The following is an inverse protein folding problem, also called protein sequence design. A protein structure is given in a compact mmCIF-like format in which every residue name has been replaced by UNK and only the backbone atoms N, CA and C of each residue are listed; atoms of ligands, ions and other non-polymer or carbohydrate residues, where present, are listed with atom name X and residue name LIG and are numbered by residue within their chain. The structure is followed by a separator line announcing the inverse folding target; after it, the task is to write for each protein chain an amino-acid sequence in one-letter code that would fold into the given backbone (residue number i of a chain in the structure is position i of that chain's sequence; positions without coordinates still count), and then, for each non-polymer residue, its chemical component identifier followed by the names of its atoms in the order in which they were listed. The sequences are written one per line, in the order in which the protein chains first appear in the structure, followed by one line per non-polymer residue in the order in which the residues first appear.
data_IF_214060962679
#
_entry.id   IF_214060962679
#
_cell.length_a   1.000
_cell.length_b   1.000
_cell.length_c   1.000
_cell.angle_alpha   90.00
_cell.angle_beta   90.00
_cell.angle_gamma   90.00
#
_symmetry.space_group_name_H-M   'P 1'
#
loop_
_entity.id
_entity.type
_entity.pdbx_description
1 polymer ?
#
# COMPACT_ATOMS: atom_id res chain seq x y z
N UNK A 1 22.21 -4.00 -9.54
CA UNK A 1 20.60 -3.68 -9.57
C UNK A 1 19.78 -4.54 -10.08
N UNK A 2 18.43 -5.28 -9.56
CA UNK A 2 17.69 -6.05 -9.72
C UNK A 2 17.33 -5.73 -11.53
N UNK A 3 16.61 -6.83 -12.10
CA UNK A 3 15.76 -6.83 -13.17
C UNK A 3 14.55 -5.91 -13.50
N UNK A 4 14.14 -5.51 -12.83
CA UNK A 4 12.79 -4.36 -12.25
C UNK A 4 12.92 -3.75 -12.99
N UNK A 5 11.65 -3.34 -13.43
CA UNK A 5 11.12 -1.92 -14.32
C UNK A 5 11.02 -0.35 -13.16
N UNK A 6 11.06 0.67 -13.98
CA UNK A 6 11.61 1.45 -13.77
C UNK A 6 10.42 2.84 -14.16
N UNK A 7 9.65 2.39 -14.87
CA UNK A 7 8.85 3.38 -15.80
C UNK A 7 7.24 3.55 -15.66
N UNK A 8 6.29 3.96 -15.96
CA UNK A 8 5.46 4.01 -16.36
C UNK A 8 5.55 4.70 -18.13
N UNK A 9 4.28 4.11 -18.66
CA UNK A 9 4.13 4.19 -19.75
C UNK A 9 2.72 4.24 -20.34
N UNK A 10 2.77 5.60 -20.84
CA UNK A 10 1.59 7.02 -21.30
C UNK A 10 1.46 5.97 -23.20
N UNK A 11 0.01 5.92 -23.37
CA UNK A 11 -0.55 5.35 -24.58
C UNK A 11 -2.01 5.98 -24.98
N UNK A 12 -1.81 6.17 -26.10
CA UNK A 12 -2.84 6.54 -27.31
C UNK A 12 -3.79 5.22 -26.79
N UNK A 13 -4.99 5.07 -26.17
CA UNK A 13 -5.82 4.19 -26.70
C UNK A 13 -6.66 3.85 -27.96
N UNK A 14 -7.05 5.03 -28.67
CA UNK A 14 -7.51 4.67 -30.13
C UNK A 14 -6.48 3.94 -31.04
N UNK A 15 -5.09 4.69 -31.29
CA UNK A 15 -4.28 4.29 -32.34
C UNK A 15 -3.60 2.81 -31.32
N UNK A 16 -3.58 2.62 -30.06
CA UNK A 16 -3.07 1.41 -29.22
C UNK A 16 -1.44 1.73 -29.66
N UNK A 17 -1.24 2.95 -29.27
CA UNK A 17 0.64 3.34 -29.42
C UNK A 17 0.88 3.56 -28.13
N UNK A 18 1.99 3.64 -27.48
CA UNK A 18 3.14 3.73 -26.83
C UNK A 18 3.27 5.14 -27.19
N UNK A 19 3.16 6.29 -26.16
CA UNK A 19 3.22 7.92 -26.60
C UNK A 19 4.60 8.50 -26.05
N UNK A 20 4.80 7.69 -24.64
CA UNK A 20 5.72 8.26 -23.86
C UNK A 20 6.30 7.22 -23.31
N UNK A 21 7.37 7.02 -22.56
CA UNK A 21 7.98 6.59 -21.34
C UNK A 21 8.56 7.73 -20.13
N UNK A 22 8.12 7.37 -18.94
CA UNK A 22 8.41 7.93 -18.32
C UNK A 22 9.16 7.61 -17.63
N UNK A 23 10.45 7.81 -16.51
CA UNK A 23 11.43 6.82 -15.65
C UNK A 23 11.47 7.96 -14.27
N UNK A 24 10.77 6.95 -13.62
CA UNK A 24 10.51 7.04 -12.38
C UNK A 24 11.83 6.59 -11.28
N UNK A 25 12.66 6.66 -11.52
CA UNK A 25 14.47 6.21 -10.95
C UNK A 25 14.75 5.01 -11.08
N UNK A 26 15.76 4.79 -10.72
CA UNK A 26 16.41 3.50 -10.06
C UNK A 26 15.54 2.84 -8.65
N UNK A 27 15.15 1.78 -8.43
CA UNK A 27 14.26 1.11 -7.69
C UNK A 27 13.09 1.28 -7.29
N UNK A 28 12.18 2.38 -8.23
CA UNK A 28 10.94 2.60 -8.35
C UNK A 28 9.48 1.34 -8.71
N UNK A 29 10.65 -0.31 -9.36
CA UNK A 29 9.34 -0.99 -9.26
C UNK A 29 8.11 -0.48 -9.23
N UNK A 30 7.64 0.24 -10.23
CA UNK A 30 5.85 0.81 -9.92
C UNK A 30 5.19 -0.20 -10.11
N UNK A 31 4.00 -0.51 -8.93
CA UNK A 31 2.91 -1.14 -9.28
C UNK A 31 2.00 -0.79 -9.45
N UNK A 32 1.13 -0.70 -8.41
CA UNK A 32 -0.67 0.16 -8.77
C UNK A 32 -0.32 1.36 -8.84
N UNK A 33 -1.39 1.91 -10.07
CA UNK A 33 -1.46 3.11 -11.11
C UNK A 33 -2.85 3.57 -10.79
N UNK A 34 -3.24 5.15 -9.94
CA UNK A 34 -4.52 5.07 -9.87
C UNK A 34 -4.56 6.66 -10.21
N UNK A 35 -5.52 6.75 -11.44
CA UNK A 35 -6.15 8.33 -11.55
C UNK A 35 -6.89 8.67 -10.08
N UNK A 36 -7.05 9.88 -10.31
CA UNK A 36 -8.35 10.53 -9.62
C UNK A 36 -9.33 10.24 -10.41
N UNK A 37 -10.47 9.83 -9.18
CA UNK A 37 -12.08 9.54 -9.75
C UNK A 37 -12.54 10.82 -10.72
N UNK A 38 -12.61 11.99 -10.25
CA UNK A 38 -12.67 13.43 -10.95
C UNK A 38 -12.42 12.91 -12.98
N UNK A 39 -13.68 12.92 -13.69
CA UNK A 39 -12.98 12.31 -15.03
C UNK A 39 -12.32 13.76 -15.43
N UNK A 40 -12.56 14.97 -14.92
CA UNK A 40 -12.09 15.94 -15.62
C UNK A 40 -10.40 15.91 -15.24
N UNK A 41 -9.95 15.16 -14.34
CA UNK A 41 -8.97 15.08 -13.75
C UNK A 41 -7.36 14.79 -14.42
N UNK A 42 -6.99 15.27 -15.20
CA UNK A 42 -5.55 14.77 -15.97
C UNK A 42 -4.25 14.34 -15.05
N UNK A 43 -4.64 13.53 -13.83
CA UNK A 43 -3.48 13.28 -13.25
C UNK A 43 -3.68 12.28 -12.35
N UNK A 44 -2.84 11.54 -11.48
CA UNK A 44 -3.40 10.57 -10.18
C UNK A 44 -1.79 10.15 -10.15
N UNK A 45 -1.88 8.39 -9.20
CA UNK A 45 -0.73 8.32 -8.55
C UNK A 45 -0.33 6.79 -8.97
N UNK A 46 1.25 6.88 -8.74
CA UNK A 46 1.34 5.52 -8.49
C UNK A 46 2.35 5.05 -7.58
N UNK A 47 2.27 3.83 -7.34
CA UNK A 47 3.39 3.36 -5.67
C UNK A 47 4.19 2.56 -6.30
N UNK A 48 5.53 3.01 -5.68
CA UNK A 48 6.85 2.56 -5.87
C UNK A 48 7.34 1.63 -4.73
N UNK A 49 7.38 0.64 -5.48
CA UNK A 49 7.20 -0.65 -3.98
C UNK A 49 9.03 -0.70 -3.30
N UNK A 50 10.61 -0.61 -4.13
CA UNK A 50 11.64 -0.77 -3.42
C UNK A 50 11.95 0.24 -2.92
N UNK A 51 11.01 1.52 -3.52
CA UNK A 51 12.02 3.14 -3.38
C UNK A 51 11.12 3.77 -2.23
N UNK A 52 9.78 3.23 -1.52
CA UNK A 52 8.88 3.26 -0.71
C UNK A 52 8.58 4.70 -0.49
N UNK A 53 8.29 4.72 -2.05
CA UNK A 53 7.73 6.28 -2.70
C UNK A 53 6.72 6.01 -3.45
N UNK A 54 5.64 7.49 -3.53
CA UNK A 54 4.79 7.68 -4.16
C UNK A 54 5.08 8.80 -5.27
N UNK A 55 4.66 8.87 -6.56
CA UNK A 55 4.92 9.76 -7.75
C UNK A 55 3.37 9.97 -7.93
N UNK A 56 3.20 11.27 -8.00
CA UNK A 56 2.39 12.01 -8.56
C UNK A 56 2.58 12.18 -10.16
N UNK A 57 1.64 11.61 -11.26
CA UNK A 57 1.89 11.83 -12.62
C UNK A 57 0.52 12.91 -13.18
N UNK A 58 0.66 13.36 -14.32
CA UNK A 58 0.56 14.50 -14.74
C UNK A 58 0.30 14.70 -16.46
N UNK A 59 -0.83 15.24 -16.44
CA UNK A 59 -0.64 16.09 -18.06
C UNK A 59 0.14 17.51 -17.93
N UNK A 60 0.81 17.71 -18.18
CA UNK A 60 1.29 19.05 -18.34
C UNK A 60 0.70 20.17 -19.65
N UNK A 61 1.50 21.64 -19.56
CA UNK A 61 0.31 22.98 -20.33
C UNK A 61 0.97 22.37 -21.73
N UNK A 62 1.68 21.61 -22.15
CA UNK A 62 2.46 20.96 -23.39
C UNK A 62 1.62 19.94 -24.18
N UNK A 63 1.29 19.42 -22.94
CA UNK A 63 0.21 18.68 -23.49
C UNK A 63 0.94 16.85 -23.52
N UNK A 64 1.95 16.67 -23.14
CA UNK A 64 2.88 15.51 -22.05
C UNK A 64 2.70 15.42 -21.48
N UNK A 65 2.97 14.03 -20.69
CA UNK A 65 2.28 13.87 -19.18
C UNK A 65 4.48 13.77 -18.24
N UNK A 66 3.91 14.20 -16.99
CA UNK A 66 5.33 13.98 -15.93
C UNK A 66 5.07 13.58 -15.13
N UNK A 67 5.75 12.97 -14.20
CA UNK A 67 5.66 12.57 -13.09
C UNK A 67 6.43 13.12 -11.55
N UNK A 68 6.23 13.42 -10.48
CA UNK A 68 6.93 13.99 -9.66
C UNK A 68 6.70 13.12 -8.25
N UNK A 69 8.00 13.08 -7.57
CA UNK A 69 7.72 12.10 -6.21
C UNK A 69 7.15 12.98 -5.34
N UNK A 70 5.92 12.83 -4.29
CA UNK A 70 5.15 13.48 -3.41
C UNK A 70 5.01 12.75 -2.36
N UNK A 71 5.35 11.33 -2.39
CA UNK A 71 5.26 11.11 -0.63
C UNK A 71 6.81 9.87 -0.78
N UNK A 72 7.20 9.96 0.44
CA UNK A 72 8.28 9.21 0.76
C UNK A 72 9.09 8.32 1.91
N UNK A 73 8.47 7.19 2.46
CA UNK A 73 8.93 6.30 3.24
C UNK A 73 10.30 6.22 3.40
N UNK A 74 10.86 6.94 4.32
CA UNK A 74 12.51 6.28 4.72
C UNK A 74 12.69 5.16 5.23
N UNK A 75 13.47 4.50 4.95
CA UNK A 75 14.54 2.78 5.14
C UNK A 75 14.85 3.19 6.37
N UNK A 76 14.95 2.24 7.26
CA UNK A 76 15.38 2.45 8.84
C UNK A 76 16.56 1.50 8.65
N UNK A 77 17.10 1.73 9.49
CA UNK A 77 18.73 1.01 9.52
C UNK A 77 18.25 -0.35 10.81
N UNK A 78 18.53 -1.46 10.28
CA UNK A 78 18.46 -2.44 11.02
C UNK A 78 19.32 -3.71 11.32
N UNK A 79 19.23 -4.65 12.17
CA UNK A 79 19.82 -5.74 12.28
C UNK A 79 18.99 -7.20 12.60
N UNK A 80 19.56 -8.18 11.78
CA UNK A 80 18.56 -9.67 11.51
C UNK A 80 17.70 -9.40 10.36
N UNK A 81 18.27 -8.29 9.20
CA UNK A 81 17.54 -8.40 8.15
C UNK A 81 18.37 -8.83 6.77
N UNK A 82 18.71 -9.16 5.99
CA UNK A 82 19.54 -9.21 4.39
C UNK A 82 20.40 -8.05 4.75
N UNK A 83 19.72 -6.66 4.59
CA UNK A 83 20.45 -5.88 4.43
C UNK A 83 20.45 -5.08 5.61
N UNK A 84 21.71 -3.70 5.89
CA UNK A 84 21.72 -2.82 6.99
C UNK A 84 20.72 -1.97 6.90
N UNK A 85 20.22 -1.73 5.77
CA UNK A 85 18.71 -0.75 5.38
C UNK A 85 17.90 -1.49 5.49
N UNK A 86 16.76 -1.48 5.86
CA UNK A 86 15.51 -1.88 5.61
C UNK A 86 14.35 -1.02 4.65
N UNK A 87 14.06 -0.66 3.70
CA UNK A 87 13.30 0.18 2.96
C UNK A 87 11.69 -0.57 3.08
N UNK A 88 11.16 0.44 2.76
CA UNK A 88 9.36 0.93 3.08
C UNK A 88 9.34 -0.20 1.54
N UNK A 89 7.94 -1.10 2.14
CA UNK A 89 7.75 -1.32 0.83
C UNK A 89 6.22 -1.62 0.32
N UNK A 90 5.74 0.05 -0.60
CA UNK A 90 4.45 0.02 -0.94
C UNK A 90 4.00 -0.80 -1.74
N UNK A 91 3.37 -1.63 -1.79
CA UNK A 91 2.60 -2.74 -2.41
C UNK A 91 1.12 -2.45 -3.54
N UNK A 92 0.54 -1.81 -2.72
CA UNK A 92 -0.94 -1.50 -2.79
C UNK A 92 -0.91 -0.54 -2.52
N UNK A 93 -1.75 1.12 -2.98
CA UNK A 93 -2.35 2.09 -3.00
C UNK A 93 -3.59 2.53 -3.78
N UNK A 94 -4.91 2.87 -3.01
CA UNK A 94 -6.35 3.69 -3.81
C UNK A 94 -6.22 5.28 -2.87
N UNK A 95 -7.25 5.67 -3.51
CA UNK A 95 -7.69 6.97 -3.44
C UNK A 95 -9.16 6.83 -2.84
N UNK A 96 -9.84 7.45 -2.19
CA UNK A 96 -11.12 7.64 -2.00
C UNK A 96 -11.47 7.99 -3.01
N UNK A 97 -13.18 8.06 -3.22
CA UNK A 97 -14.01 8.62 -4.38
C UNK A 97 -14.15 9.75 -4.61
N UNK A 98 -14.28 10.57 -3.40
CA UNK A 98 -14.16 12.15 -3.01
C UNK A 98 -12.87 12.60 -3.67
N UNK A 99 -11.65 11.88 -3.96
CA UNK A 99 -10.32 12.10 -4.61
C UNK A 99 -9.74 13.26 -3.29
N UNK A 100 -10.01 13.35 -1.86
CA UNK A 100 -9.32 13.44 -0.87
C UNK A 100 -8.78 12.68 0.12
N UNK A 101 -7.99 11.69 0.10
CA UNK A 101 -7.37 10.53 0.89
C UNK A 101 -6.68 10.13 -0.88
N UNK A 102 -5.20 9.58 0.03
CA UNK A 102 -4.62 8.25 -0.56
C UNK A 102 -4.42 7.73 0.06
N UNK A 103 -4.77 6.08 0.24
CA UNK A 103 -4.29 5.24 1.53
C UNK A 103 -2.87 4.59 0.69
N UNK A 104 -1.85 3.73 1.71
CA UNK A 104 -1.14 2.64 0.63
C UNK A 104 -0.79 1.44 1.69
N UNK A 105 -0.61 0.04 1.34
CA UNK A 105 -0.11 -0.57 2.27
C UNK A 105 1.31 -0.77 2.00
N UNK A 106 2.37 -0.57 3.18
CA UNK A 106 3.59 -0.94 3.69
C UNK A 106 3.87 -2.06 4.07
N UNK A 107 3.82 -2.94 3.12
CA UNK A 107 4.03 -4.46 3.70
C UNK A 107 5.40 -5.03 4.47
N UNK A 108 6.70 -4.43 4.08
CA UNK A 108 8.05 -4.70 4.92
C UNK A 108 7.83 -4.40 6.34
N UNK A 109 7.59 -2.72 6.30
CA UNK A 109 7.22 -2.12 8.07
C UNK A 109 5.98 -2.44 8.72
N UNK A 110 4.79 -2.96 7.78
CA UNK A 110 3.71 -3.24 8.47
C UNK A 110 2.60 -2.29 8.54
N UNK A 111 2.71 -0.94 8.16
CA UNK A 111 1.82 -0.08 8.09
C UNK A 111 1.35 0.37 6.91
N UNK A 112 -0.49 0.82 7.31
CA UNK A 112 -0.95 1.22 6.83
C UNK A 112 -1.19 3.11 6.43
N UNK A 113 -0.97 3.65 5.49
CA UNK A 113 -1.09 5.57 5.60
C UNK A 113 -2.24 5.81 4.97
N UNK A 114 -2.79 7.10 5.41
CA UNK A 114 -3.70 7.66 5.01
C UNK A 114 -3.14 9.02 4.96
N UNK A 115 -2.95 9.50 3.34
CA UNK A 115 -2.63 11.04 2.84
C UNK A 115 -3.83 11.88 2.88
N UNK A 116 -3.96 13.06 3.23
CA UNK A 116 -5.22 14.05 2.51
C UNK A 116 -4.26 14.33 1.25
N UNK A 117 -4.98 14.06 0.14
CA UNK A 117 -4.35 14.58 -1.08
C UNK A 117 -4.94 15.96 -1.62
N UNK A 118 -6.18 16.81 -0.79
CA UNK A 118 -6.60 18.01 -1.34
C UNK A 118 -5.84 18.67 -1.96
N UNK A 119 -4.65 18.76 -1.72
CA UNK A 119 -3.47 19.06 -2.56
C UNK A 119 -2.43 18.53 -2.93
N UNK A 120 -2.84 17.65 -4.56
CA UNK A 120 -1.87 16.05 -4.79
C UNK A 120 -0.73 16.51 -4.98
N UNK A 121 0.03 17.69 -5.10
CA UNK A 121 1.36 17.97 -4.86
C UNK A 121 2.08 18.27 -3.75
N UNK A 122 1.69 18.56 -3.09
CA UNK A 122 1.70 18.43 -1.12
C UNK A 122 0.70 17.66 -0.45
N UNK A 123 0.79 15.91 -0.64
CA UNK A 123 0.30 15.39 0.41
C UNK A 123 0.94 14.85 2.11
N UNK A 124 -0.75 15.25 3.00
CA UNK A 124 -0.36 15.17 4.11
C UNK A 124 -0.87 13.88 4.64
N UNK A 125 0.19 13.48 5.62
CA UNK A 125 -0.21 12.15 6.21
C UNK A 125 -0.93 12.72 7.12
N UNK A 126 -1.98 12.00 7.63
CA UNK A 126 -3.24 12.28 8.72
C UNK A 126 -3.63 11.32 9.80
N UNK A 127 -2.96 9.20 9.15
CA UNK A 127 -3.39 8.67 9.96
C UNK A 127 -2.16 7.22 9.41
N UNK A 128 -2.09 6.76 10.09
CA UNK A 128 -1.25 5.70 10.50
C UNK A 128 -1.78 4.77 11.58
N UNK A 129 -1.60 3.03 10.70
CA UNK A 129 -2.05 1.73 11.56
C UNK A 129 -0.79 0.70 11.46
N UNK A 130 -0.53 0.02 12.74
CA UNK A 130 0.93 -0.82 12.34
C UNK A 130 -0.69 -2.26 12.41
N UNK A 131 0.01 -3.29 11.56
CA UNK A 131 -1.17 -4.47 11.58
C UNK A 131 0.49 -5.71 11.16
N UNK A 132 1.03 -5.73 12.02
CA UNK A 132 2.06 -6.54 11.46
C UNK A 132 3.78 -5.87 11.00
N UNK A 133 4.03 -6.81 10.26
CA UNK A 133 5.53 -6.56 9.45
C UNK A 133 6.59 -6.40 10.44
N UNK A 134 7.62 -6.38 9.46
CA UNK A 134 8.78 -7.22 9.80
C UNK A 134 9.99 -6.53 10.82
N UNK A 135 9.38 -5.17 11.41
CA UNK A 135 9.70 -4.33 12.39
C UNK A 135 8.90 -4.47 13.40
N UNK A 136 8.35 -5.34 13.81
CA UNK A 136 7.41 -5.88 14.92
C UNK A 136 8.24 -5.72 16.10
N UNK A 137 8.10 -5.44 17.13
CA UNK A 137 8.87 -5.62 18.84
C UNK A 137 9.03 -6.62 19.11
N UNK A 138 10.65 -7.41 19.33
CA UNK A 138 10.59 -8.77 19.35
C UNK A 138 10.89 -10.13 18.50
N UNK A 139 10.15 -9.64 17.15
CA UNK A 139 10.32 -10.10 15.99
C UNK A 139 11.97 -10.14 15.69
N UNK A 140 12.54 -10.83 14.40
CA UNK A 140 13.51 -11.26 14.32
C UNK A 140 14.39 -10.39 13.68
N UNK A 141 13.67 -8.94 13.58
CA UNK A 141 14.77 -7.63 13.16
C UNK A 141 14.19 -6.71 13.90
N UNK A 142 15.79 -6.13 14.51
CA UNK A 142 16.20 -5.02 15.39
C UNK A 142 16.03 -3.73 15.06
N UNK A 143 15.55 -2.73 14.84
CA UNK A 143 15.55 -1.22 14.23
C UNK A 143 16.58 -0.86 15.60
N UNK A 144 17.81 0.12 14.70
CA UNK A 144 18.56 0.49 15.36
C UNK A 144 18.61 1.91 14.68
N UNK A 145 17.97 2.46 13.86
CA UNK A 145 17.89 4.14 14.05
C UNK A 145 16.87 4.41 12.97
N UNK A 146 15.35 5.06 13.05
CA UNK A 146 14.27 5.10 12.85
C UNK A 146 14.23 6.54 12.79
N UNK A 147 13.59 7.36 11.46
CA UNK A 147 13.39 8.84 11.26
C UNK A 147 11.98 9.35 12.16
N UNK A 148 11.13 8.23 11.69
CA UNK A 148 9.37 8.08 11.83
C UNK A 148 9.29 7.70 13.49
N UNK A 149 9.56 6.78 13.63
CA UNK A 149 8.98 5.98 14.72
C UNK A 149 9.80 6.04 16.01
N UNK A 150 9.74 6.72 17.48
CA UNK A 150 10.36 6.25 18.92
C UNK A 150 10.51 4.80 18.87
N UNK A 151 9.95 3.87 18.87
CA UNK A 151 10.44 2.96 19.09
C UNK A 151 9.20 1.82 17.66
N UNK A 152 9.80 0.53 17.64
CA UNK A 152 9.19 -0.71 17.10
C UNK A 152 7.91 -0.72 17.73
N UNK A 153 7.10 -1.10 16.52
CA UNK A 153 5.73 -1.19 16.97
C UNK A 153 5.06 -2.20 17.72
N UNK A 154 4.52 -2.53 18.53
CA UNK A 154 4.38 -4.19 18.89
C UNK A 154 3.36 -5.16 18.07
N UNK A 155 3.71 -6.23 18.79
CA UNK A 155 2.99 -7.22 17.38
C UNK A 155 1.59 -7.06 17.18
N UNK A 156 0.79 -7.18 16.27
CA UNK A 156 -0.16 -6.96 15.93
C UNK A 156 -1.34 -8.59 16.26
N UNK A 157 -2.50 -8.26 17.50
CA UNK A 157 -3.17 -9.33 18.10
C UNK A 157 -4.37 -8.98 17.99
N UNK A 158 -5.12 -9.52 17.30
CA UNK A 158 -6.54 -9.33 17.55
C UNK A 158 -7.33 -10.96 17.18
N UNK A 159 -8.18 -10.46 18.41
CA UNK A 159 -9.35 -11.81 18.50
C UNK A 159 -8.26 -13.14 18.96
N UNK A 160 -7.44 -12.77 20.07
CA UNK A 160 -6.36 -13.78 20.51
C UNK A 160 -5.41 -14.50 19.10
N UNK A 161 -5.62 -13.74 17.71
CA UNK A 161 -4.96 -14.48 16.94
C UNK A 161 -3.67 -13.34 16.91
N UNK A 162 -2.19 -13.61 16.70
CA UNK A 162 -1.19 -12.75 15.99
C UNK A 162 -1.26 -12.94 14.70
N UNK A 163 -1.33 -11.53 14.17
CA UNK A 163 -1.32 -11.87 12.61
C UNK A 163 0.01 -11.77 12.17
N UNK A 164 0.57 -12.78 11.07
CA UNK A 164 1.84 -12.88 10.79
C UNK A 164 2.14 -11.88 9.20
N UNK A 165 2.86 -11.46 8.81
CA UNK A 165 2.83 -10.87 7.45
C UNK A 165 2.55 -9.25 7.69
N UNK A 166 2.54 -8.53 6.66
CA UNK A 166 2.12 -7.06 7.00
C UNK A 166 0.94 -6.54 5.74
N UNK A 167 0.83 -5.59 6.12
CA UNK A 167 -1.00 -5.21 4.84
C UNK A 167 -0.45 -5.15 3.91
N UNK A 168 -1.56 -5.62 2.84
CA UNK A 168 -0.93 -5.65 1.56
C UNK A 168 -2.43 -4.86 0.25
N UNK A 169 -3.22 -5.74 0.18
CA UNK A 169 -4.23 -5.46 -0.87
C UNK A 169 -5.36 -4.73 0.31
N UNK A 170 -5.47 -3.69 -0.47
CA UNK A 170 -6.57 -2.67 0.20
C UNK A 170 -7.72 -2.46 -0.58
N UNK A 171 -9.02 -2.32 0.21
CA UNK A 171 -10.05 -1.89 -0.63
C UNK A 171 -11.01 -1.20 -0.01
N UNK A 172 -11.66 0.06 -0.14
CA UNK A 172 -12.47 1.18 0.89
C UNK A 172 -13.81 0.98 0.07
N UNK A 173 -14.46 1.21 1.24
CA UNK A 173 -15.94 1.10 1.00
C UNK A 173 -16.13 2.52 0.36
N UNK A 174 -17.42 2.81 -0.71
CA UNK A 174 -17.87 3.62 -1.44
C UNK A 174 -18.16 4.39 -0.36
N UNK A 175 -18.25 4.91 0.33
CA UNK A 175 -18.71 5.52 2.09
C UNK A 175 -17.48 6.34 2.11
N UNK A 176 -16.18 5.82 2.10
CA UNK A 176 -14.93 5.84 2.78
C UNK A 176 -14.16 5.99 3.77
N UNK A 177 -15.43 4.95 4.46
CA UNK A 177 -15.52 4.77 6.15
C UNK A 177 -14.70 3.50 6.84
N UNK A 178 -14.85 2.93 5.71
CA UNK A 178 -14.09 1.10 6.35
C UNK A 178 -13.44 1.12 5.10
N UNK A 179 -12.18 0.54 5.38
CA UNK A 179 -10.79 -0.22 4.79
C UNK A 179 -10.96 -1.12 5.26
N UNK A 180 -10.82 -2.01 4.29
CA UNK A 180 -10.57 -3.38 4.56
C UNK A 180 -8.98 -4.06 3.88
N UNK A 181 -8.63 -4.62 4.21
CA UNK A 181 -7.27 -4.99 4.43
C UNK A 181 -6.53 -6.67 4.16
N UNK A 182 -6.09 -7.14 3.29
CA UNK A 182 -4.85 -8.33 3.44
C UNK A 182 -3.99 -8.42 3.31
N UNK A 183 -3.37 -9.02 3.87
CA UNK A 183 -2.01 -9.74 3.76
C UNK A 183 -0.47 -10.69 3.33
N UNK A 184 -1.42 -11.25 2.12
CA UNK A 184 -0.32 -12.35 1.44
C UNK A 184 -0.29 -10.55 -0.25
N UNK A 185 1.16 -10.78 -0.24
CA UNK A 185 1.49 -10.24 -1.90
C UNK A 185 1.46 -11.66 -2.88
N UNK A 186 2.81 -12.35 -2.61
CA UNK A 186 2.93 -13.20 -3.69
C UNK A 186 3.44 -14.23 -3.06
N UNK A 187 3.48 -15.68 -3.12
CA UNK A 187 3.88 -17.00 -2.40
C UNK A 187 5.01 -16.92 -2.26
N UNK A 188 5.72 -16.22 -3.16
CA UNK A 188 7.43 -16.64 -3.19
C UNK A 188 8.22 -15.39 -2.34
N UNK A 189 7.72 -14.28 -2.35
CA UNK A 189 7.90 -13.44 -1.20
C UNK A 189 7.56 -13.18 -0.10
N UNK A 190 5.83 -13.83 -0.07
CA UNK A 190 5.24 -14.24 1.54
C UNK A 190 6.41 -15.45 1.88
N UNK A 191 6.90 -16.42 1.59
CA UNK A 191 7.75 -17.73 1.64
C UNK A 191 9.31 -17.05 2.19
N UNK A 192 9.85 -15.58 1.49
CA UNK A 192 10.65 -15.00 1.92
C UNK A 192 10.76 -14.47 3.31
N UNK A 193 9.74 -13.32 3.56
CA UNK A 193 9.76 -12.39 4.00
C UNK A 193 8.88 -12.55 5.16
N UNK A 194 7.71 -13.53 5.05
CA UNK A 194 6.73 -14.04 5.88
C UNK A 194 6.60 -15.24 6.20
N UNK A 195 7.45 -16.29 6.29
CA UNK A 195 7.67 -17.61 6.09
C UNK A 195 5.98 -18.32 7.15
N UNK A 196 5.77 -17.81 8.55
CA UNK A 196 5.22 -18.18 9.09
C UNK A 196 3.41 -17.81 8.27
N UNK A 197 3.47 -16.55 7.40
CA UNK A 197 2.30 -16.49 6.60
C UNK A 197 1.62 -18.05 6.35
N UNK A 198 2.58 -18.53 5.28
CA UNK A 198 2.02 -20.17 5.09
C UNK A 198 1.58 -20.84 5.61
N UNK A 199 2.25 -20.82 7.19
CA UNK A 199 1.78 -22.20 7.97
C UNK A 199 0.81 -21.14 8.82
N UNK A 200 0.18 -19.92 9.18
CA UNK A 200 -0.75 -19.49 9.84
C UNK A 200 -2.09 -19.38 8.65
N UNK A 201 -1.80 -18.47 7.33
CA UNK A 201 -2.76 -18.60 6.35
C UNK A 201 -2.94 -16.83 6.52
N UNK A 202 -3.39 -16.34 5.60
CA UNK A 202 -3.49 -14.75 5.53
C UNK A 202 -5.02 -14.49 6.32
N UNK A 203 -4.83 -12.90 6.69
CA UNK A 203 -6.37 -12.98 7.44
C UNK A 203 -6.84 -11.47 6.59
N UNK A 204 -7.61 -11.20 6.64
CA UNK A 204 -8.85 -9.73 6.40
C UNK A 204 -8.96 -9.18 7.61
N UNK A 205 -8.73 -7.83 7.75
CA UNK A 205 -9.05 -7.08 8.28
C UNK A 205 -9.91 -6.11 7.96
N UNK A 206 -10.58 -5.18 8.95
CA UNK A 206 -11.74 -3.80 8.65
C UNK A 206 -10.68 -2.73 9.37
N UNK A 207 -10.28 -1.71 8.90
CA UNK A 207 -9.96 -0.39 9.59
C UNK A 207 -11.18 0.62 9.41
N UNK A 208 -11.63 1.04 10.43
CA UNK A 208 -12.41 2.34 10.41
C UNK A 208 -11.73 3.79 10.06
N UNK A 209 -11.91 4.54 9.37
CA UNK A 209 -12.13 5.70 8.78
C UNK A 209 -12.10 6.80 9.09
N UNK A 210 -11.71 7.54 9.91
CA UNK A 210 -11.97 9.15 10.09
C UNK A 210 -12.06 9.91 8.53
N UNK A 211 -13.31 10.24 8.53
CA UNK A 211 -13.21 11.03 6.62
C UNK A 211 -13.37 12.15 6.86
N UNK A 212 -13.44 12.61 8.16
CA UNK A 212 -13.50 14.35 8.30
C UNK A 212 -12.05 14.96 8.44
N UNK A 213 -11.43 14.30 9.26
CA UNK A 213 -10.42 14.74 9.84
C UNK A 213 -8.76 13.63 9.53
N UNK A 214 -8.77 12.80 8.95
CA UNK A 214 -8.26 11.56 8.53
C UNK A 214 -8.11 10.71 9.96
N UNK A 215 -7.58 9.98 9.92
CA UNK A 215 -7.52 8.94 11.03
C UNK A 215 -7.70 7.49 10.77
N UNK A 216 -6.84 6.59 11.12
CA UNK A 216 -7.05 5.44 10.64
C UNK A 216 -7.15 4.19 12.25
N UNK A 217 -8.36 3.09 12.06
CA UNK A 217 -8.59 2.37 13.49
C UNK A 217 -8.82 1.20 13.05
N UNK A 218 -7.96 0.63 14.00
CA UNK A 218 -8.37 -1.25 13.62
C UNK A 218 -9.90 -1.22 14.49
N UNK A 219 -10.92 -1.70 13.40
CA UNK A 219 -12.34 -2.72 14.04
C UNK A 219 -11.81 -4.04 15.26
N UNK A 220 -12.00 -4.18 16.11
CA UNK A 220 -11.41 -5.50 16.60
C UNK A 220 -12.53 -6.48 16.65
N UNK A 221 -13.40 -5.66 16.35
CA UNK A 221 -14.44 -6.71 16.04
C UNK A 221 -14.63 -7.85 14.49
N UNK A 222 -13.69 -7.31 13.71
CA UNK A 222 -13.69 -7.79 12.14
C UNK A 222 -11.88 -8.55 11.97
N UNK A 223 -12.48 -10.18 11.85
CA UNK A 223 -11.36 -11.06 11.52
C UNK A 223 -12.35 -11.76 10.73
N UNK A 224 -11.42 -12.11 9.38
CA UNK A 224 -11.60 -13.15 8.74
C UNK A 224 -10.26 -14.01 8.38
N UNK A 225 -10.18 -15.39 9.14
CA UNK A 225 -8.98 -16.09 8.90
C UNK A 225 -8.86 -16.84 8.04
N UNK A 226 -8.24 -16.69 7.31
CA UNK A 226 -7.99 -17.54 6.45
C UNK A 226 -6.87 -18.71 6.31
N UNK A 227 -6.34 -19.07 7.85
CA UNK A 227 -5.78 -20.16 8.16
C UNK A 227 -6.59 -21.21 8.73
N UNK A 228 -8.12 -20.82 8.95
CA UNK A 228 -9.01 -22.52 9.16
C UNK A 228 -9.61 -22.81 8.10
N UNK A 229 -9.20 -22.80 6.79
CA UNK A 229 -9.92 -22.85 5.65
C UNK A 229 -9.97 -24.53 6.01
N UNK A 230 -10.73 -25.24 5.62
CA UNK A 230 -11.07 -27.28 5.02
C UNK A 230 -9.90 -27.28 5.22
N UNK A 231 -9.56 -26.71 3.49
CA UNK A 231 -7.67 -27.78 3.12
C UNK A 231 -6.61 -26.94 3.55
N UNK A 232 -6.72 -26.39 4.49
CA UNK A 232 -5.41 -25.80 5.57
C UNK A 232 -5.63 -24.05 4.81
N UNK A 233 -4.26 -23.38 4.94
CA UNK A 233 -4.11 -22.01 5.27
C UNK A 233 -3.85 -21.56 3.78
N UNK A 234 -4.77 -20.64 3.72
CA UNK A 234 -5.02 -19.75 2.32
C UNK A 234 -4.63 -18.39 2.53
N UNK A 235 -3.76 -17.91 1.32
CA UNK A 235 -3.35 -16.43 1.30
C UNK A 235 -4.21 -15.97 0.07
N UNK A 236 -5.45 -14.72 0.82
CA UNK A 236 -6.18 -14.11 0.32
C UNK A 236 -5.37 -12.71 -0.44
N UNK A 237 -5.52 -12.40 -1.10
CA UNK A 237 -5.12 -11.34 -2.34
C UNK A 237 -6.04 -10.45 -2.15
N UNK A 238 -6.53 -10.17 -3.50
CA UNK A 238 -7.17 -8.52 -3.67
C UNK A 238 -9.22 -8.79 -3.62
N UNK A 239 -9.69 -8.12 -2.78
CA UNK A 239 -10.71 -7.91 -2.67
C UNK A 239 -11.52 -7.13 -3.82
N UNK A 240 -13.19 -7.72 -4.12
CA UNK A 240 -13.93 -7.03 -4.32
C UNK A 240 -15.59 -6.56 -4.07
N UNK A 241 -15.75 -5.54 -4.22
CA UNK A 241 -17.32 -5.67 -3.52
C UNK A 241 -18.38 -5.61 -4.28
N UNK A 242 -19.33 -6.50 -4.04
CA UNK A 242 -20.60 -6.42 -4.97
C UNK A 242 -21.19 -5.25 -5.45
N UNK A 243 -21.13 -5.17 -6.71
CA UNK A 243 -21.50 -4.02 -7.35
C UNK A 243 -21.01 -2.42 -7.57
N UNK A 244 -19.49 -2.79 -7.26
CA UNK A 244 -18.24 -1.78 -7.96
C UNK A 244 -17.61 -1.13 -6.31
N UNK A 245 -16.60 -0.81 -6.51
CA UNK A 245 -15.32 -0.58 -5.55
C UNK A 245 -14.92 0.93 -6.45
N UNK A 246 -13.69 1.39 -5.13
CA UNK A 246 -12.92 2.30 -5.83
C UNK A 246 -11.73 2.02 -6.21
N UNK A 247 -12.16 1.28 -7.09
CA UNK A 247 -10.33 -0.01 -7.23
C UNK A 247 -11.64 -0.76 -9.10
N UNK A 248 -12.18 -0.61 -8.84
CA UNK A 248 -13.74 -1.16 -10.04
C UNK A 248 -13.92 -0.45 -11.46
N UNK A 249 -14.37 0.44 -10.46
CA UNK A 249 -15.42 1.54 -11.66
C UNK A 249 -14.30 3.02 -11.88
N UNK A 250 -14.88 3.27 -13.37
CA UNK A 250 -14.20 4.28 -14.09
C UNK A 250 -15.52 5.60 -14.34
N UNK A 251 -15.00 6.38 -14.26
CA UNK A 251 -16.62 7.09 -14.20
C UNK A 251 -16.71 8.24 -15.47
N UNK A 252 -17.42 8.51 -16.29
CA UNK A 252 -17.40 9.21 -17.70
C UNK A 252 -18.31 10.19 -17.85
#
# INVERSE_FOLDING_TARGET
SGHYGRHINVWDWSSRSLIQEIDLGKGSIPLEIRFLHDPEASQGFVGCALSGAVHRFYRTQEGDWAAEKVIEVPSKKVQGWLLPEMPGLITDILISLDDRFLYFSNWIHGDIRQYDISNPREPKLVGQVFLGGSISKGGPVTVVEDRELQAQPEPFVIQGKKVPGGPQMLQLSLDGKRLYVTNSLYSGWDKQFYPELLKEGSVMLQIDVDTEKGGLGVNPNFLVDFGKEPGGPVLAHEMRYPGGDCTSDIWL
#
